data_IF_992656838166
#
_entry.id   IF_992656838166
#
_cell.length_a   1.000
_cell.length_b   1.000
_cell.length_c   1.000
_cell.angle_alpha   90.00
_cell.angle_beta   90.00
_cell.angle_gamma   90.00
#
_symmetry.space_group_name_H-M   'P 1'
#
loop_
_entity.id
_entity.type
_entity.pdbx_description
1 polymer ?
#
# COMPACT_ATOMS: atom_id res chain seq x y z
N UNK A 1 23.84 -34.53 38.20
CA UNK A 1 24.68 -34.78 36.27
C UNK A 1 23.16 -34.20 35.54
N UNK A 2 22.84 -33.57 34.83
CA UNK A 2 21.80 -33.79 33.68
C UNK A 2 22.37 -33.64 32.53
N UNK A 3 23.04 -34.82 31.95
CA UNK A 3 22.91 -34.60 30.46
C UNK A 3 23.13 -33.95 29.72
N UNK A 4 23.47 -32.67 29.02
CA UNK A 4 23.14 -32.07 27.86
C UNK A 4 23.06 -32.80 26.70
N UNK A 5 21.75 -33.29 26.22
CA UNK A 5 20.93 -33.66 25.10
C UNK A 5 21.49 -32.55 23.84
N UNK A 6 22.59 -33.01 23.51
CA UNK A 6 23.24 -32.18 22.10
C UNK A 6 22.43 -32.30 21.32
N UNK A 7 21.67 -30.85 20.84
CA UNK A 7 20.87 -30.56 19.57
C UNK A 7 21.58 -31.06 18.12
N UNK A 8 21.33 -32.22 17.73
CA UNK A 8 21.25 -32.49 16.66
C UNK A 8 21.34 -31.32 15.66
N UNK A 9 22.44 -31.14 14.74
CA UNK A 9 21.95 -29.70 13.79
C UNK A 9 20.86 -30.50 12.76
N UNK A 10 20.12 -29.18 12.33
CA UNK A 10 18.77 -29.72 11.68
C UNK A 10 19.43 -30.23 10.23
N UNK A 11 18.44 -31.39 9.71
CA UNK A 11 19.25 -31.96 8.21
C UNK A 11 18.98 -30.69 7.16
N UNK A 12 19.73 -30.73 5.76
CA UNK A 12 19.66 -30.07 4.58
C UNK A 12 17.90 -29.83 4.96
N UNK A 13 17.36 -30.98 4.40
CA UNK A 13 15.94 -31.27 3.89
C UNK A 13 15.20 -30.38 5.13
N UNK A 14 15.26 -30.46 6.24
CA UNK A 14 14.39 -29.86 7.53
C UNK A 14 14.80 -28.39 7.45
N UNK A 15 15.76 -28.02 6.79
CA UNK A 15 16.44 -25.90 6.74
C UNK A 15 15.25 -25.49 5.11
N UNK A 16 15.55 -26.96 4.31
CA UNK A 16 15.09 -26.35 2.91
C UNK A 16 13.27 -25.76 3.58
N UNK A 17 12.95 -27.13 4.12
CA UNK A 17 11.23 -26.78 4.90
C UNK A 17 11.04 -25.90 5.24
N UNK A 18 12.10 -25.25 6.49
CA UNK A 18 12.05 -24.25 7.31
C UNK A 18 12.01 -22.98 6.16
N UNK A 19 12.98 -23.11 5.20
CA UNK A 19 12.67 -22.01 3.67
C UNK A 19 11.67 -22.01 3.26
N UNK A 20 10.84 -22.46 3.09
CA UNK A 20 9.93 -22.55 2.21
C UNK A 20 8.17 -22.06 3.33
N UNK A 21 8.14 -22.82 4.46
CA UNK A 21 7.21 -22.34 5.46
C UNK A 21 7.68 -20.64 5.88
N UNK A 22 8.66 -19.97 5.84
CA UNK A 22 9.08 -18.95 5.99
C UNK A 22 8.60 -17.95 5.03
N UNK A 23 9.26 -18.40 3.52
CA UNK A 23 8.67 -17.75 2.55
C UNK A 23 7.47 -17.53 2.06
N UNK A 24 6.35 -18.66 2.39
CA UNK A 24 5.38 -18.33 2.51
C UNK A 24 4.37 -17.55 3.18
N UNK A 25 5.12 -17.35 4.66
CA UNK A 25 4.62 -16.12 5.48
C UNK A 25 5.01 -14.59 4.35
N UNK A 26 5.98 -14.52 3.73
CA UNK A 26 6.84 -13.06 3.55
C UNK A 26 7.22 -12.85 2.46
N UNK A 27 7.19 -13.81 1.78
CA UNK A 27 7.81 -13.64 -0.04
C UNK A 27 9.09 -12.94 -0.19
N UNK A 28 9.61 -13.25 1.18
CA UNK A 28 10.83 -12.67 0.98
C UNK A 28 12.29 -13.54 0.79
N UNK A 29 12.68 -13.95 -0.17
CA UNK A 29 13.10 -15.07 -0.12
C UNK A 29 14.90 -14.67 0.79
N UNK A 30 15.76 -13.66 0.73
CA UNK A 30 16.56 -13.55 1.91
C UNK A 30 16.80 -13.58 3.09
N UNK A 31 15.67 -13.02 3.47
CA UNK A 31 14.91 -13.28 5.12
C UNK A 31 14.59 -14.44 5.38
N UNK A 32 13.95 -15.46 4.61
CA UNK A 32 13.50 -17.25 5.12
C UNK A 32 15.12 -17.70 4.45
N UNK A 33 15.73 -17.18 3.50
CA UNK A 33 17.43 -17.78 3.57
C UNK A 33 18.10 -18.04 4.87
N UNK A 34 18.17 -17.14 5.18
CA UNK A 34 18.51 -16.35 6.40
C UNK A 34 18.09 -17.08 7.53
N UNK A 35 17.01 -17.07 7.66
CA UNK A 35 15.99 -18.03 8.82
C UNK A 35 16.40 -19.13 8.94
N UNK A 36 16.68 -19.46 7.73
CA UNK A 36 16.61 -21.20 7.32
C UNK A 36 18.56 -21.79 7.75
N UNK A 37 19.18 -20.54 7.66
CA UNK A 37 20.54 -20.84 7.59
C UNK A 37 20.86 -21.69 6.41
N UNK A 38 20.39 -21.28 5.34
CA UNK A 38 20.83 -21.44 3.77
C UNK A 38 21.04 -20.48 2.99
N UNK A 39 21.93 -20.44 2.01
CA UNK A 39 22.56 -19.47 1.29
C UNK A 39 21.57 -19.12 0.24
N UNK A 40 21.53 -17.88 -0.04
CA UNK A 40 20.52 -17.64 -1.61
C UNK A 40 20.75 -18.11 -2.45
N UNK A 41 22.36 -18.74 -2.82
CA UNK A 41 22.73 -18.99 -4.02
C UNK A 41 22.74 -20.53 -3.84
N UNK A 42 22.78 -21.51 -2.68
CA UNK A 42 22.57 -22.92 -3.17
C UNK A 42 21.06 -22.97 -2.77
N UNK A 43 20.25 -22.37 -2.70
CA UNK A 43 19.05 -22.10 -2.92
C UNK A 43 18.45 -22.02 -4.35
N UNK A 44 18.99 -21.14 -5.11
CA UNK A 44 18.70 -21.04 -6.31
C UNK A 44 18.90 -22.46 -7.29
N UNK A 45 20.30 -22.26 -6.77
CA UNK A 45 21.27 -23.65 -7.70
C UNK A 45 20.32 -25.19 -7.00
N UNK A 46 19.59 -25.19 -6.00
CA UNK A 46 18.53 -26.29 -6.05
C UNK A 46 17.26 -26.10 -6.68
N UNK A 47 16.92 -24.70 -6.71
CA UNK A 47 15.80 -24.67 -7.53
C UNK A 47 15.76 -25.06 -8.97
N UNK A 48 17.02 -24.84 -9.50
CA UNK A 48 16.90 -24.56 -10.97
C UNK A 48 17.11 -26.52 -11.46
N UNK A 49 17.90 -27.55 -10.10
CA UNK A 49 18.05 -28.41 -10.18
C UNK A 49 16.98 -29.67 -10.28
N UNK A 50 16.18 -29.24 -9.07
CA UNK A 50 14.55 -29.97 -8.32
C UNK A 50 13.61 -29.48 -8.67
N UNK A 51 12.76 -29.43 -9.71
CA UNK A 51 11.03 -29.10 -10.35
C UNK A 51 10.30 -29.15 -9.17
N UNK A 52 10.26 -29.53 -8.44
CA UNK A 52 9.13 -30.22 -7.06
C UNK A 52 9.44 -29.30 -6.13
N UNK A 53 10.98 -28.75 -6.00
CA UNK A 53 11.00 -27.86 -4.80
C UNK A 53 10.90 -26.02 -5.73
N UNK A 54 11.26 -26.00 -6.80
CA UNK A 54 10.47 -24.70 -7.72
C UNK A 54 9.04 -24.64 -7.43
N UNK A 55 8.59 -25.94 -7.83
CA UNK A 55 7.39 -25.70 -7.70
C UNK A 55 6.43 -24.97 -6.43
N UNK A 56 7.24 -26.01 -5.18
CA UNK A 56 7.13 -25.43 -3.93
C UNK A 56 7.33 -24.41 -3.46
N UNK A 57 8.44 -23.68 -4.01
CA UNK A 57 9.13 -22.27 -4.09
C UNK A 57 7.84 -21.21 -4.55
N UNK A 58 7.59 -21.16 -5.53
CA UNK A 58 5.99 -20.39 -6.49
C UNK A 58 4.68 -20.79 -5.86
N UNK A 59 4.40 -21.58 -5.29
CA UNK A 59 3.19 -21.79 -4.30
C UNK A 59 4.03 -21.34 -2.92
N UNK A 60 4.71 -21.22 -2.54
CA UNK A 60 5.11 -20.62 -1.37
C UNK A 60 5.01 -19.05 -1.75
N UNK A 61 6.14 -18.24 -2.64
CA UNK A 61 5.18 -16.78 -3.02
C UNK A 61 3.97 -16.60 -3.46
N UNK A 62 3.13 -17.51 -4.04
CA UNK A 62 2.12 -17.32 -4.41
C UNK A 62 0.85 -17.40 -2.97
N UNK A 63 1.28 -18.00 -2.23
CA UNK A 63 0.52 -17.82 -0.90
C UNK A 63 0.51 -16.62 -0.08
N UNK A 64 1.93 -16.15 0.17
CA UNK A 64 2.46 -14.84 0.47
C UNK A 64 1.59 -13.72 0.43
N UNK A 65 1.38 -13.75 -1.07
CA UNK A 65 0.86 -13.03 -1.79
C UNK A 65 -0.44 -12.80 -2.17
N UNK A 66 -1.05 -14.00 -1.90
CA UNK A 66 -2.59 -13.71 -1.64
C UNK A 66 -2.79 -13.55 -0.54
N UNK A 67 -2.23 -13.74 0.73
CA UNK A 67 -2.79 -13.17 1.84
C UNK A 67 -2.28 -11.35 2.20
N UNK A 68 -1.50 -11.62 1.71
CA UNK A 68 -0.83 -9.71 1.21
C UNK A 68 -2.08 -9.05 0.39
N UNK A 69 -2.71 -10.11 -0.32
CA UNK A 69 -4.02 -9.12 -1.13
C UNK A 69 -5.28 -8.70 -0.02
N UNK A 70 -5.76 -10.18 0.11
CA UNK A 70 -6.33 -9.95 1.06
C UNK A 70 -6.19 -9.12 2.29
N UNK A 71 -5.53 -8.79 3.13
CA UNK A 71 -5.19 -7.92 3.59
C UNK A 71 -5.14 -6.51 3.70
N UNK A 72 -4.51 -6.33 1.85
CA UNK A 72 -5.19 -4.78 1.53
C UNK A 72 -6.66 -4.55 1.03
N UNK A 73 -7.23 -6.09 0.43
CA UNK A 73 -9.22 -5.53 0.37
C UNK A 73 -9.70 -4.95 1.72
N UNK A 74 -9.30 -5.64 3.02
CA UNK A 74 -9.71 -5.89 4.07
C UNK A 74 -9.65 -4.43 4.86
N UNK A 75 -8.19 -3.95 4.39
CA UNK A 75 -8.25 -2.69 4.88
C UNK A 75 -8.71 -1.45 3.89
N UNK A 76 -9.12 -1.83 2.57
CA UNK A 76 -9.84 -1.07 1.18
C UNK A 76 -11.17 -0.87 1.96
N UNK A 77 -11.93 -2.06 2.50
CA UNK A 77 -13.33 -2.40 2.67
C UNK A 77 -13.55 -2.03 4.32
N UNK A 78 -13.06 -2.43 5.08
CA UNK A 78 -13.22 -2.19 6.56
C UNK A 78 -12.27 -1.05 7.01
N UNK A 79 -11.54 -0.78 6.59
CA UNK A 79 -10.99 0.33 7.27
C UNK A 79 -9.72 -0.14 8.28
N UNK A 80 -9.53 1.29 9.02
CA UNK A 80 -7.96 0.93 10.00
C UNK A 80 -8.76 1.75 10.78
N UNK A 81 -8.73 1.22 12.12
CA UNK A 81 -9.35 2.00 13.52
C UNK A 81 -7.90 2.96 13.97
N UNK A 82 -8.25 4.20 14.07
CA UNK A 82 -7.28 5.41 14.32
C UNK A 82 -7.52 5.52 15.66
N UNK A 83 -6.78 6.08 17.54
CA UNK A 83 -7.01 6.62 18.05
C UNK A 83 -7.07 8.21 18.23
N UNK A 84 -7.88 8.96 18.59
CA UNK A 84 -8.02 9.93 19.02
C UNK A 84 -7.63 10.08 20.25
N UNK A 85 -6.66 11.36 20.38
CA UNK A 85 -6.08 11.63 21.78
C UNK A 85 -6.74 13.37 21.61
N UNK A 86 -7.01 13.68 23.20
CA UNK A 86 -6.86 14.94 23.39
C UNK A 86 -6.35 15.28 24.66
N UNK A 87 -5.51 15.96 24.86
CA UNK A 87 -5.20 16.48 25.99
C UNK A 87 -4.52 15.32 26.60
N UNK A 88 -3.75 14.25 25.65
CA UNK A 88 -2.24 13.19 25.71
C UNK A 88 -3.35 12.02 26.41
N UNK A 89 -4.49 12.43 26.40
CA UNK A 89 -5.54 11.34 26.88
C UNK A 89 -6.15 10.66 25.48
N UNK A 90 -6.32 9.30 25.30
CA UNK A 90 -6.99 8.34 24.22
C UNK A 90 -8.37 8.89 24.60
N UNK A 91 -9.36 9.49 23.68
CA UNK A 91 -10.85 10.15 23.78
C UNK A 91 -12.14 9.12 23.51
N UNK A 92 -11.02 8.50 21.66
CA UNK A 92 -11.82 7.77 21.24
C UNK A 92 -11.41 7.11 20.15
N UNK A 93 -11.73 6.46 19.24
CA UNK A 93 -11.21 6.12 18.21
C UNK A 93 -12.14 6.01 16.79
N UNK A 94 -11.43 6.60 15.81
CA UNK A 94 -12.39 6.80 14.50
C UNK A 94 -11.80 5.37 13.49
N UNK A 95 -12.38 5.60 12.40
CA UNK A 95 -12.10 4.20 11.41
C UNK A 95 -12.10 5.26 10.08
N UNK A 96 -10.37 4.87 9.76
CA UNK A 96 -10.52 6.14 8.34
C UNK A 96 -10.28 4.81 7.22
N UNK A 97 -11.08 5.14 6.51
CA UNK A 97 -10.80 4.83 4.67
C UNK A 97 -9.80 4.83 4.32
N UNK A 98 -9.04 4.00 2.85
CA UNK A 98 -8.29 4.81 1.99
C UNK A 98 -8.89 4.69 0.67
N UNK A 99 -9.78 5.79 0.27
CA UNK A 99 -10.22 5.50 -1.39
C UNK A 99 -9.25 5.63 -2.14
N UNK A 100 -7.96 5.84 -1.88
CA UNK A 100 -6.54 5.81 -2.76
C UNK A 100 -6.43 4.20 -3.04
N UNK A 101 -6.44 3.09 -1.97
CA UNK A 101 -6.19 2.01 -1.94
C UNK A 101 -7.77 1.57 -2.69
N UNK A 102 -8.79 1.70 -2.45
CA UNK A 102 -10.21 1.35 -3.23
C UNK A 102 -10.09 1.67 -4.70
N UNK A 103 -9.58 2.53 -4.99
CA UNK A 103 -9.52 2.70 -6.89
C UNK A 103 -8.57 2.54 -7.16
N UNK A 104 -7.36 1.74 -6.15
CA UNK A 104 -6.02 0.86 -6.93
C UNK A 104 -6.82 -0.20 -7.21
N UNK A 105 -6.95 -1.19 -6.13
CA UNK A 105 -7.84 -1.89 -6.25
C UNK A 105 -8.95 -2.71 -7.71
N UNK A 106 -9.44 -1.65 -7.64
CA UNK A 106 -10.67 -1.55 -8.91
C UNK A 106 -10.24 -1.42 -10.03
N UNK A 107 -9.67 -0.73 -10.28
CA UNK A 107 -8.74 -0.44 -11.65
C UNK A 107 -8.01 -1.66 -11.67
N UNK A 108 -7.20 -2.22 -10.90
CA UNK A 108 -6.23 -3.38 -10.72
C UNK A 108 -7.33 -4.80 -11.40
N UNK A 109 -8.17 -4.86 -10.87
CA UNK A 109 -9.05 -5.56 -11.25
C UNK A 109 -10.63 -6.00 -11.98
N UNK A 110 -10.59 -4.63 -12.23
CA UNK A 110 -11.60 -4.51 -13.61
C UNK A 110 -11.48 -2.91 -13.93
N UNK A 111 -10.13 -3.27 -15.52
CA UNK A 111 -9.53 -1.71 -15.99
C UNK A 111 -10.90 -1.56 -17.00
N UNK A 112 -11.04 -2.56 -17.10
CA UNK A 112 -12.46 -2.40 -17.93
C UNK A 112 -13.87 -1.27 -17.89
N UNK A 113 -13.95 -1.44 -16.32
CA UNK A 113 -14.60 -0.20 -16.17
C UNK A 113 -14.53 0.86 -15.11
N UNK A 114 -13.34 0.59 -14.48
CA UNK A 114 -12.25 1.72 -13.58
C UNK A 114 -11.06 2.61 -14.42
N UNK A 115 -11.01 1.51 -15.59
CA UNK A 115 -9.22 2.55 -16.32
C UNK A 115 -9.99 3.85 -16.81
N UNK A 116 -11.05 4.14 -17.32
CA UNK A 116 -11.09 5.09 -18.26
C UNK A 116 -11.56 6.29 -16.82
N UNK A 117 -11.80 6.12 -15.93
CA UNK A 117 -11.60 7.42 -14.71
C UNK A 117 -10.78 8.33 -14.73
N UNK A 118 -9.67 7.87 -15.27
CA UNK A 118 -8.03 8.38 -14.87
C UNK A 118 -7.32 9.69 -15.60
N UNK A 119 -8.34 9.80 -17.34
CA UNK A 119 -8.14 10.60 -18.11
C UNK A 119 -8.78 11.84 -18.16
N UNK A 120 -10.22 11.33 -17.81
CA UNK A 120 -10.90 12.22 -18.43
C UNK A 120 -11.42 13.57 -17.38
N UNK A 121 -11.70 12.64 -16.02
CA UNK A 121 -11.75 13.22 -14.37
C UNK A 121 -10.82 14.32 -14.02
N UNK A 122 -9.69 13.89 -14.27
CA UNK A 122 -8.69 15.02 -13.46
C UNK A 122 -7.85 16.31 -14.28
N UNK A 123 -8.25 16.20 -15.62
CA UNK A 123 -8.24 17.30 -16.62
C UNK A 123 -9.72 18.20 -16.34
N UNK A 124 -10.87 17.64 -16.40
CA UNK A 124 -12.39 18.64 -15.81
C UNK A 124 -11.79 19.34 -14.83
N UNK A 125 -11.18 18.47 -13.80
CA UNK A 125 -11.38 19.16 -12.49
C UNK A 125 -10.30 20.62 -12.64
N UNK A 126 -9.24 20.15 -13.09
CA UNK A 126 -8.63 21.59 -13.56
C UNK A 126 -8.58 22.60 -14.36
N UNK A 127 -9.31 22.03 -15.78
CA UNK A 127 -9.88 23.14 -16.07
C UNK A 127 -11.46 23.83 -15.57
N UNK A 128 -12.22 23.12 -14.88
CA UNK A 128 -13.02 23.73 -13.83
C UNK A 128 -12.48 24.60 -12.45
N UNK A 129 -11.55 24.63 -12.19
CA UNK A 129 -11.02 25.19 -11.64
C UNK A 129 -9.65 25.99 -12.02
N UNK A 130 -9.62 26.40 -12.77
CA UNK A 130 -9.45 27.33 -14.26
C UNK A 130 -10.29 28.48 -13.87
N UNK A 131 -11.18 27.87 -14.48
CA UNK A 131 -12.29 28.40 -15.05
C UNK A 131 -12.75 29.54 -13.87
N UNK A 132 -13.08 28.82 -12.61
CA UNK A 132 -13.64 29.19 -11.35
C UNK A 132 -12.98 30.02 -10.77
N UNK A 133 -11.42 30.01 -10.86
CA UNK A 133 -10.33 31.09 -10.60
C UNK A 133 -10.31 32.15 -10.97
N UNK A 134 -10.37 32.41 -12.35
CA UNK A 134 -10.78 33.12 -13.76
C UNK A 134 -12.16 34.04 -13.27
N UNK A 135 -13.19 33.63 -13.49
CA UNK A 135 -14.68 34.31 -12.64
C UNK A 135 -14.40 34.59 -11.28
N UNK A 136 -13.76 34.54 -10.09
CA UNK A 136 -13.44 35.40 -8.85
C UNK A 136 -12.50 35.72 -8.73
N UNK A 137 -11.52 35.96 -10.29
CA UNK A 137 -10.34 37.57 -10.22
C UNK A 137 -11.55 38.52 -11.05
N UNK A 138 -11.83 37.83 -11.94
CA UNK A 138 -12.97 39.08 -12.57
C UNK A 138 -14.16 39.80 -11.88
N UNK A 139 -14.65 39.11 -11.18
CA UNK A 139 -15.35 39.24 -9.74
C UNK A 139 -14.84 40.67 -8.95
N UNK A 140 -13.63 40.13 -8.50
CA UNK A 140 -12.60 41.08 -7.47
C UNK A 140 -12.35 42.26 -8.00
N UNK A 141 -11.96 42.36 -9.19
CA UNK A 141 -11.48 43.16 -10.11
C UNK A 141 -12.65 43.97 -10.31
N UNK A 142 -14.07 44.01 -10.50
CA UNK A 142 -15.29 44.27 -11.05
C UNK A 142 -15.88 45.36 -9.74
N UNK A 143 -15.40 44.76 -8.51
CA UNK A 143 -15.51 45.02 -7.35
C UNK A 143 -14.96 45.52 -6.91
N UNK A 144 -13.47 46.10 -6.70
CA UNK A 144 -12.22 47.38 -6.68
C UNK A 144 -12.57 48.31 -7.61
N UNK A 145 -13.14 48.42 -9.25
CA UNK A 145 -13.40 49.52 -9.54
C UNK A 145 -14.53 50.43 -9.53
N UNK A 146 -15.26 49.59 -8.27
CA UNK A 146 -16.42 50.21 -7.97
C UNK A 146 -16.93 51.09 -6.86
N UNK A 147 -15.30 50.74 -5.91
CA UNK A 147 -15.00 51.48 -4.99
C UNK A 147 -14.38 53.14 -4.53
N UNK A 148 -13.92 53.54 -5.94
CA UNK A 148 -13.85 55.09 -6.08
C UNK A 148 -14.84 55.94 -5.99
N UNK A 149 -14.80 56.70 -4.61
CA UNK A 149 -15.91 57.68 -4.22
C UNK A 149 -15.09 59.24 -4.85
N UNK A 150 -15.43 59.41 -5.54
CA UNK A 150 -15.06 60.85 -5.86
C UNK A 150 -15.07 61.74 -4.63
N UNK A 151 -13.85 62.34 -4.47
CA UNK A 151 -13.70 63.14 -3.83
C UNK A 151 -13.08 64.55 -4.55
N UNK A 152 -14.45 65.28 -5.15
CA UNK A 152 -13.84 66.38 -5.83
C UNK A 152 -15.01 67.23 -4.89
N UNK A 153 -13.71 68.09 -4.01
CA UNK A 153 -13.98 69.67 -3.36
C UNK A 153 -14.67 70.53 -3.64
N UNK A 154 -14.50 71.07 -3.05
CA UNK A 154 -15.13 72.84 -3.11
C UNK A 154 -14.40 73.84 -1.73
N UNK A 155 -14.88 74.96 -2.27
CA UNK A 155 -13.65 75.83 -2.46
C UNK A 155 -13.38 76.25 -1.06
#
# INVERSE_FOLDING_TARGET
MAASAGRKKPTIAVRRAKFLKKLALTANVSASARAAGISTSALYDHRARHPAFAKAWDDAIGAALDELEQAVIDRAKDGVEKPVFYGGNQIGTVRSYSDALAMFLLRARRPEVYARLSGDTLVNISDDDAAARAEVLRRIEQLGTASTPDAEGQP
#
